data_IF_845845060926
#
_entry.id   IF_845845060926
#
_cell.length_a   1.000
_cell.length_b   1.000
_cell.length_c   1.000
_cell.angle_alpha   90.00
_cell.angle_beta   90.00
_cell.angle_gamma   90.00
#
_symmetry.space_group_name_H-M   'P 1'
#
loop_
_entity.id
_entity.type
_entity.pdbx_description
1 polymer ?
#
# COMPACT_ATOMS: atom_id res chain seq x y z
N UNK A 1 -4.79 8.11 -14.87
CA UNK A 1 -4.77 8.36 -13.78
C UNK A 1 -4.20 6.88 -13.01
N UNK A 2 -4.14 7.15 -12.10
CA UNK A 2 -3.69 6.11 -11.02
C UNK A 2 -3.89 6.72 -9.37
N UNK A 3 -4.98 5.68 -9.10
CA UNK A 3 -5.10 5.79 -7.06
C UNK A 3 -3.52 5.65 -6.87
N UNK A 4 -3.19 6.47 -5.28
CA UNK A 4 -2.41 6.20 -4.63
C UNK A 4 -3.03 5.38 -3.53
N UNK A 5 -2.79 4.04 -3.51
CA UNK A 5 -3.13 2.86 -2.61
C UNK A 5 -1.77 2.04 -1.73
N UNK A 6 -2.11 0.76 -1.72
CA UNK A 6 -1.04 0.13 -0.99
C UNK A 6 0.37 0.56 -1.63
N UNK A 7 1.55 0.27 -0.67
CA UNK A 7 2.69 0.68 -1.20
C UNK A 7 3.00 2.54 -1.41
N UNK A 8 2.03 2.66 -1.31
CA UNK A 8 2.38 4.49 -1.67
C UNK A 8 2.69 5.32 -2.98
N UNK A 9 2.88 6.19 -3.16
CA UNK A 9 4.20 6.23 -4.37
C UNK A 9 4.74 5.63 -4.75
N UNK A 10 5.19 4.45 -4.16
CA UNK A 10 6.32 3.57 -4.79
C UNK A 10 5.83 2.21 -5.50
N UNK A 11 4.53 2.14 -5.43
CA UNK A 11 3.83 1.22 -6.27
C UNK A 11 2.62 2.31 -7.25
N UNK A 12 1.96 3.22 -7.20
CA UNK A 12 1.33 4.19 -8.03
C UNK A 12 2.22 4.60 -9.01
N UNK A 13 4.03 5.29 -8.78
CA UNK A 13 4.34 6.08 -10.12
C UNK A 13 5.03 4.98 -10.73
N UNK A 14 5.79 4.24 -10.93
CA UNK A 14 6.04 3.11 -10.97
C UNK A 14 5.12 2.53 -12.20
N UNK A 15 4.10 1.79 -12.07
CA UNK A 15 2.68 1.41 -12.67
C UNK A 15 2.05 2.50 -13.90
N UNK A 16 1.56 3.56 -13.29
CA UNK A 16 1.70 4.68 -14.46
C UNK A 16 2.76 5.17 -15.41
N UNK A 17 3.93 5.04 -15.33
CA UNK A 17 5.05 5.08 -15.99
C UNK A 17 5.27 3.74 -17.09
N UNK A 18 5.14 2.62 -15.94
CA UNK A 18 5.56 1.37 -16.47
C UNK A 18 3.92 1.29 -18.26
N UNK A 19 2.99 1.18 -17.93
CA UNK A 19 1.80 1.25 -18.58
C UNK A 19 1.92 1.99 -19.60
N UNK A 20 2.78 2.84 -19.81
CA UNK A 20 3.17 3.94 -21.00
C UNK A 20 4.34 3.05 -21.72
N UNK A 21 5.28 2.14 -21.04
CA UNK A 21 6.33 1.40 -21.59
C UNK A 21 7.58 2.96 -21.22
N UNK A 22 7.45 3.30 -20.40
CA UNK A 22 8.52 4.44 -20.09
C UNK A 22 9.48 4.14 -19.51
N UNK A 23 10.81 4.75 -18.83
CA UNK A 23 11.35 5.46 -17.88
C UNK A 23 10.65 6.49 -17.12
N UNK A 24 11.43 6.68 -15.96
CA UNK A 24 10.73 8.39 -15.73
C UNK A 24 12.06 8.59 -14.39
N UNK A 25 12.34 10.25 -14.33
CA UNK A 25 13.03 11.11 -12.85
C UNK A 25 11.99 11.54 -12.05
N UNK A 26 11.93 11.18 -11.20
CA UNK A 26 11.08 11.89 -9.95
C UNK A 26 11.86 12.67 -9.07
N UNK A 27 11.49 13.82 -8.40
CA UNK A 27 12.14 14.48 -7.98
C UNK A 27 11.18 14.64 -6.51
N UNK A 28 11.49 13.54 -5.33
CA UNK A 28 11.26 13.36 -4.48
C UNK A 28 10.59 14.04 -3.15
N UNK A 29 11.44 15.51 -3.26
CA UNK A 29 11.07 16.59 -2.46
C UNK A 29 9.69 17.69 -2.96
N UNK A 30 9.15 17.38 -4.63
CA UNK A 30 7.91 18.37 -5.03
C UNK A 30 7.04 17.84 -4.48
N UNK A 31 6.75 16.06 -3.35
CA UNK A 31 5.97 15.53 -3.15
C UNK A 31 5.47 16.96 -2.17
N UNK A 32 3.93 16.96 -2.22
CA UNK A 32 3.46 17.90 -1.24
C UNK A 32 3.70 17.23 0.58
N UNK A 33 3.91 18.03 1.02
CA UNK A 33 4.31 17.37 2.44
C UNK A 33 4.53 18.27 3.63
N UNK A 34 3.55 17.94 4.25
CA UNK A 34 3.41 19.17 5.44
C UNK A 34 4.87 18.71 6.55
N UNK A 35 5.45 17.47 6.36
CA UNK A 35 6.66 17.03 7.54
C UNK A 35 7.75 17.37 6.94
N UNK A 36 8.80 18.57 6.96
CA UNK A 36 9.77 18.45 6.33
C UNK A 36 10.99 17.54 6.83
N UNK A 37 11.28 17.01 7.76
CA UNK A 37 11.65 15.97 8.35
C UNK A 37 11.54 14.60 7.61
N UNK A 38 10.84 14.25 7.43
CA UNK A 38 10.28 13.28 6.62
C UNK A 38 11.22 12.67 5.11
N UNK A 39 11.42 11.23 6.08
CA UNK A 39 12.57 10.71 5.52
C UNK A 39 12.42 10.15 3.88
N UNK A 40 13.07 9.89 2.91
CA UNK A 40 12.60 9.63 1.53
C UNK A 40 11.89 8.25 1.11
N UNK A 41 11.70 7.49 2.14
CA UNK A 41 11.36 6.02 2.39
C UNK A 41 10.01 7.10 2.73
N UNK A 42 10.07 7.26 3.86
CA UNK A 42 8.74 7.85 4.40
C UNK A 42 7.58 8.43 3.40
N UNK A 43 7.98 9.18 2.54
CA UNK A 43 7.48 9.98 1.70
C UNK A 43 7.36 8.92 0.24
N UNK A 44 7.57 8.18 0.17
CA UNK A 44 8.31 7.18 -1.19
C UNK A 44 6.68 6.21 -1.28
N UNK A 45 6.87 5.57 0.17
CA UNK A 45 5.96 4.69 0.65
C UNK A 45 5.17 5.06 1.78
N UNK A 46 4.71 6.32 1.91
CA UNK A 46 3.40 6.79 2.41
C UNK A 46 2.13 6.51 1.68
N UNK A 47 1.51 5.54 2.72
CA UNK A 47 0.10 5.31 2.43
C UNK A 47 -1.02 5.84 2.12
N UNK A 48 -0.68 7.59 2.66
CA UNK A 48 -2.27 8.08 2.90
C UNK A 48 -3.20 8.13 1.78
N UNK A 49 -4.37 8.43 1.89
CA UNK A 49 -5.79 7.86 0.70
C UNK A 49 -5.91 9.38 0.29
N UNK A 50 -6.77 8.79 -1.00
CA UNK A 50 -7.30 9.98 -1.53
C UNK A 50 -6.28 10.80 -2.35
N UNK A 51 -5.04 9.86 -2.66
CA UNK A 51 -4.10 10.94 -3.52
C UNK A 51 -4.12 10.31 -4.90
N UNK A 52 -3.67 10.37 -6.11
CA UNK A 52 -4.22 10.55 -7.49
C UNK A 52 -3.00 10.87 -8.11
N UNK A 53 -1.87 10.11 -8.86
CA UNK A 53 -1.33 10.45 -9.93
C UNK A 53 -1.58 10.26 -11.26
N UNK A 54 -0.62 11.55 -11.97
CA UNK A 54 -0.98 11.87 -13.56
C UNK A 54 -0.23 11.79 -14.51
N UNK A 55 -0.48 11.22 -15.76
CA UNK A 55 0.65 11.60 -16.92
C UNK A 55 -0.45 12.63 -17.87
N UNK A 56 0.66 13.90 -17.25
CA UNK A 56 -0.25 15.06 -18.39
C UNK A 56 0.57 15.38 -19.27
N UNK A 57 -0.09 15.20 -20.71
CA UNK A 57 1.03 16.22 -21.56
C UNK A 57 1.57 17.77 -21.43
N UNK A 58 2.66 17.76 -21.64
CA UNK A 58 3.24 18.76 -21.22
C UNK A 58 2.26 20.21 -21.74
N UNK A 59 1.83 20.12 -22.75
CA UNK A 59 0.94 21.40 -23.33
C UNK A 59 -0.06 21.40 -23.06
N UNK A 60 -0.79 20.43 -22.04
CA UNK A 60 -1.80 20.41 -21.63
C UNK A 60 -1.75 20.56 -19.84
N UNK A 61 -0.54 20.98 -19.50
CA UNK A 61 -0.45 20.82 -17.98
C UNK A 61 -1.01 22.48 -17.33
N UNK A 62 -0.62 23.34 -17.94
CA UNK A 62 -1.43 24.72 -17.82
C UNK A 62 -2.61 24.96 -17.16
N UNK A 63 -3.31 24.35 -18.70
CA UNK A 63 -4.73 24.26 -18.36
C UNK A 63 -5.05 22.93 -17.17
N UNK A 64 -4.65 22.11 -17.01
CA UNK A 64 -4.90 21.25 -15.95
C UNK A 64 -4.82 21.94 -14.54
N UNK A 65 -3.40 22.79 -14.42
CA UNK A 65 -3.44 23.54 -13.16
C UNK A 65 -4.05 24.71 -12.81
N UNK A 66 -4.88 24.74 -13.63
CA UNK A 66 -5.58 26.25 -13.93
C UNK A 66 -7.04 25.56 -13.29
N UNK A 67 -7.34 24.40 -13.53
CA UNK A 67 -8.38 23.64 -13.23
C UNK A 67 -8.57 23.12 -11.94
N UNK A 68 -6.66 22.87 -11.14
CA UNK A 68 -6.89 22.28 -10.02
C UNK A 68 -7.11 23.11 -8.84
N UNK A 69 -6.25 24.64 -9.40
CA UNK A 69 -6.71 26.25 -8.68
C UNK A 69 -8.36 26.42 -8.69
N UNK A 70 -8.51 26.34 -9.69
CA UNK A 70 -10.24 26.83 -9.42
C UNK A 70 -11.13 25.68 -8.24
N UNK A 71 -10.38 24.34 -8.59
CA UNK A 71 -11.03 23.51 -7.73
C UNK A 71 -10.56 23.41 -5.98
N UNK A 72 -9.46 24.19 -5.72
CA UNK A 72 -8.73 24.11 -4.73
C UNK A 72 -8.71 22.48 -4.80
N UNK A 73 -8.15 22.16 -5.58
CA UNK A 73 -7.38 20.44 -5.93
C UNK A 73 -5.87 20.92 -5.40
N UNK A 74 -4.83 20.62 -4.52
CA UNK A 74 -3.69 20.60 -4.43
C UNK A 74 -3.07 19.59 -5.95
N UNK A 75 -1.57 20.22 -6.30
CA UNK A 75 -1.40 19.51 -7.41
C UNK A 75 0.35 20.29 -7.60
N UNK A 76 0.67 19.19 -7.81
CA UNK A 76 2.26 19.17 -7.51
C UNK A 76 2.83 18.34 -8.82
N UNK A 77 3.61 18.79 -10.00
CA UNK A 77 4.41 18.09 -10.54
C UNK A 77 5.60 17.43 -10.43
N UNK A 78 5.87 16.26 -9.86
CA UNK A 78 7.08 15.21 -9.33
C UNK A 78 8.00 14.95 -10.34
N UNK A 79 7.86 14.98 -11.21
CA UNK A 79 8.89 14.60 -12.58
C UNK A 79 8.11 14.61 -14.26
N UNK A 80 8.97 13.38 -14.52
CA UNK A 80 8.98 13.40 -15.88
C UNK A 80 9.21 12.42 -16.31
N UNK A 81 8.84 11.97 -17.75
CA UNK A 81 8.72 10.38 -18.02
C UNK A 81 9.57 10.52 -19.28
N UNK A 82 10.53 9.45 -19.72
CA UNK A 82 11.10 9.50 -21.26
C UNK A 82 11.54 8.15 -21.07
N UNK A 83 12.09 7.79 -22.18
CA UNK A 83 12.15 6.60 -23.00
C UNK A 83 13.60 5.39 -22.71
N UNK A 84 13.90 5.62 -21.31
CA UNK A 84 15.13 4.81 -20.71
C UNK A 84 14.78 3.46 -20.18
N UNK A 85 13.48 3.47 -19.69
CA UNK A 85 13.21 2.53 -19.00
C UNK A 85 14.09 2.18 -17.62
N UNK A 86 14.07 3.65 -17.67
CA UNK A 86 14.95 3.52 -15.92
C UNK A 86 14.56 4.27 -15.42
N UNK A 87 13.45 3.44 -14.04
CA UNK A 87 13.10 4.68 -12.54
C UNK A 87 14.39 5.15 -12.03
N UNK A 88 14.44 6.25 -12.32
CA UNK A 88 15.12 7.61 -11.38
C UNK A 88 14.03 8.12 -9.87
N UNK A 89 14.71 8.04 -8.79
CA UNK A 89 14.34 8.56 -7.76
C UNK A 89 14.90 9.59 -7.18
N UNK A 90 15.07 11.24 -6.91
CA UNK A 90 15.54 11.75 -6.37
C UNK A 90 15.43 12.25 -5.59
N UNK A 91 16.37 12.79 -3.96
CA UNK A 91 16.08 13.24 -3.17
C UNK A 91 17.10 14.43 -2.89
N UNK A 92 16.41 15.83 -3.12
CA UNK A 92 17.64 17.05 -3.10
C UNK A 92 18.19 17.43 -1.83
N UNK A 93 17.22 16.90 -0.58
CA UNK A 93 17.70 16.98 0.54
C UNK A 93 18.76 16.15 1.03
N UNK A 94 19.17 15.09 0.55
CA UNK A 94 20.00 14.25 1.04
C UNK A 94 21.35 14.12 -0.18
N UNK A 95 20.61 14.50 -1.68
CA UNK A 95 21.51 14.70 -2.51
C UNK A 95 21.91 13.30 -3.13
N UNK A 96 20.96 12.65 -2.46
CA UNK A 96 21.40 11.16 -3.26
C UNK A 96 19.77 10.82 -4.01
N UNK A 97 20.00 9.23 -4.63
CA UNK A 97 19.15 8.65 -5.54
C UNK A 97 18.70 7.37 -4.89
N UNK A 98 17.75 7.42 -3.91
CA UNK A 98 17.23 6.34 -2.91
C UNK A 98 16.20 4.80 -3.69
N UNK A 99 16.07 5.36 -5.76
CA UNK A 99 16.25 4.62 -6.22
C UNK A 99 16.78 4.90 -7.59
N UNK A 100 16.89 3.70 -7.96
CA UNK A 100 18.11 3.65 -9.72
C UNK A 100 18.10 2.25 -10.28
N UNK A 101 16.72 2.15 -11.21
CA UNK A 101 16.87 0.58 -11.29
C UNK A 101 15.93 0.78 -12.58
N UNK A 102 16.03 -0.70 -13.31
CA UNK A 102 15.00 -0.53 -14.81
C UNK A 102 14.36 -1.40 -14.58
N UNK A 103 13.34 -0.47 -14.95
CA UNK A 103 11.41 -1.09 -14.78
C UNK A 103 11.31 -2.10 -14.83
N UNK A 104 12.08 -2.95 -16.04
CA UNK A 104 12.03 -4.86 -15.94
C UNK A 104 12.29 -5.57 -14.84
N UNK A 105 13.27 -4.57 -13.67
CA UNK A 105 13.29 -5.34 -12.74
C UNK A 105 12.46 -5.10 -11.17
N UNK A 106 12.10 -4.11 -11.46
CA UNK A 106 11.13 -2.99 -10.78
C UNK A 106 9.47 -4.15 -10.76
N UNK A 107 8.92 -4.25 -12.45
CA UNK A 107 7.61 -5.04 -12.48
C UNK A 107 7.56 -5.76 -13.53
N UNK A 108 8.79 -6.74 -13.54
CA UNK A 108 8.86 -7.53 -14.58
C UNK A 108 8.69 -8.89 -13.86
N UNK A 109 8.36 -10.03 -15.24
CA UNK A 109 8.04 -11.13 -14.72
C UNK A 109 9.22 -11.82 -13.37
N UNK A 110 8.77 -12.27 -12.06
CA UNK A 110 10.12 -12.85 -11.60
C UNK A 110 10.07 -14.04 -12.17
N UNK A 111 11.95 -14.64 -12.06
CA UNK A 111 12.17 -15.86 -12.46
C UNK A 111 11.52 -17.00 -11.97
N UNK A 112 10.94 -17.96 -12.98
CA UNK A 112 10.31 -19.26 -12.53
C UNK A 112 10.61 -20.03 -11.78
N UNK A 113 9.79 -20.26 -10.40
CA UNK A 113 10.10 -20.64 -9.12
C UNK A 113 9.74 -22.45 -9.79
N UNK A 114 10.36 -23.10 -9.36
CA UNK A 114 9.96 -24.75 -9.58
C UNK A 114 10.10 -25.43 -7.99
N UNK A 115 8.72 -25.68 -7.58
CA UNK A 115 8.68 -26.14 -6.31
C UNK A 115 8.71 -28.06 -6.56
N UNK A 116 9.39 -28.47 -5.58
CA UNK A 116 9.61 -30.23 -6.06
C UNK A 116 9.12 -30.53 -4.13
N UNK A 117 7.76 -30.45 -4.31
CA UNK A 117 7.34 -30.51 -2.69
C UNK A 117 6.80 -31.90 -2.42
N UNK A 118 6.96 -32.56 -1.45
CA UNK A 118 6.51 -34.27 -1.08
C UNK A 118 6.05 -33.68 -0.08
N UNK A 119 5.03 -34.56 -0.14
CA UNK A 119 4.32 -35.06 1.46
C UNK A 119 4.98 -35.39 2.63
N UNK A 120 5.13 -34.52 3.53
CA UNK A 120 5.96 -35.25 4.72
C UNK A 120 4.33 -35.73 5.67
N UNK A 121 4.32 -36.91 6.08
CA UNK A 121 3.23 -37.07 7.06
C UNK A 121 3.89 -36.52 8.54
N UNK A 122 2.93 -35.35 9.10
CA UNK A 122 3.20 -35.26 10.05
C UNK A 122 3.36 -36.13 11.29
N UNK A 123 4.45 -36.03 11.93
CA UNK A 123 4.47 -37.22 12.85
C UNK A 123 3.82 -36.52 14.31
N UNK A 124 2.66 -36.28 14.75
CA UNK A 124 2.32 -36.02 15.62
C UNK A 124 2.07 -37.05 16.91
N UNK A 125 1.62 -36.25 17.98
CA UNK A 125 1.57 -37.33 19.27
C UNK A 125 0.41 -38.03 19.38
N UNK A 126 0.28 -38.93 19.69
CA UNK A 126 -0.79 -39.39 20.31
C UNK A 126 -1.64 -39.01 21.05
N UNK A 127 -3.10 -38.69 20.53
CA UNK A 127 -4.11 -38.49 22.36
C UNK A 127 -3.97 -38.97 22.86
N UNK A 128 -4.33 -38.57 23.90
CA UNK A 128 -4.28 -39.12 25.66
C UNK A 128 -5.68 -39.62 25.23
N UNK A 129 -5.53 -41.16 25.76
CA UNK A 129 -7.08 -42.14 25.88
C UNK A 129 -7.98 -41.37 26.56
N UNK A 130 -7.64 -40.29 27.89
CA UNK A 130 -8.73 -40.18 29.02
C UNK A 130 -8.68 -38.86 28.51
N UNK A 131 -8.82 -38.53 27.51
CA UNK A 131 -9.29 -37.19 26.83
C UNK A 131 -11.10 -36.88 27.48
N UNK A 132 -11.32 -36.08 28.74
CA UNK A 132 -12.80 -36.03 27.91
C UNK A 132 -13.09 -35.07 27.69
N UNK A 133 -14.79 -35.50 26.29
CA UNK A 133 -14.99 -34.80 25.47
C UNK A 133 -15.61 -32.98 25.73
N UNK A 134 -16.04 -32.56 27.27
CA UNK A 134 -16.64 -31.75 27.68
C UNK A 134 -15.56 -30.85 28.12
N UNK A 135 -14.36 -31.57 28.42
CA UNK A 135 -13.20 -30.64 28.69
C UNK A 135 -12.91 -30.31 27.28
N UNK A 136 -12.07 -30.68 26.76
CA UNK A 136 -11.44 -30.65 25.27
C UNK A 136 -12.26 -29.93 24.71
N UNK A 137 -13.93 -29.72 24.38
CA UNK A 137 -14.47 -28.64 23.43
C UNK A 137 -14.22 -27.81 24.33
N UNK A 138 -14.60 -27.40 25.87
CA UNK A 138 -14.12 -26.17 26.60
C UNK A 138 -13.36 -25.30 25.90
N UNK A 139 -11.70 -26.09 26.43
CA UNK A 139 -10.55 -25.66 26.12
C UNK A 139 -10.02 -25.07 24.56
N UNK A 140 -10.67 -25.85 23.68
CA UNK A 140 -10.49 -25.67 22.35
C UNK A 140 -11.37 -23.97 21.90
N UNK A 141 -12.89 -24.24 22.31
CA UNK A 141 -13.59 -22.95 22.46
C UNK A 141 -12.60 -21.65 22.94
N UNK A 142 -12.08 -21.86 24.12
CA UNK A 142 -11.04 -20.79 24.81
C UNK A 142 -9.76 -20.49 24.31
N UNK A 143 -9.60 -20.73 22.79
CA UNK A 143 -7.83 -20.58 22.06
C UNK A 143 -8.45 -19.87 21.47
N UNK A 144 -7.29 -18.62 21.54
CA UNK A 144 -7.63 -17.46 20.94
C UNK A 144 -7.88 -17.84 19.06
N UNK A 145 -7.71 -18.57 18.79
CA UNK A 145 -8.00 -18.75 16.78
C UNK A 145 -9.41 -19.20 17.59
N UNK A 146 -9.77 -19.58 18.05
CA UNK A 146 -11.36 -20.16 17.86
C UNK A 146 -12.47 -19.54 18.18
N UNK A 147 -12.09 -18.51 20.08
CA UNK A 147 -12.35 -17.92 20.53
C UNK A 147 -13.92 -16.90 19.92
N UNK A 148 -14.69 -16.32 20.39
CA UNK A 148 -15.45 -15.76 19.90
C UNK A 148 -14.52 -13.76 20.09
N UNK A 149 -14.86 -13.80 18.86
CA UNK A 149 -14.32 -11.84 18.53
C UNK A 149 -14.98 -10.96 18.41
N UNK A 150 -15.97 -10.96 19.10
CA UNK A 150 -17.24 -9.88 19.42
C UNK A 150 -16.48 -8.63 19.99
N UNK A 151 -15.72 -9.14 20.89
CA UNK A 151 -14.42 -7.97 21.47
C UNK A 151 -13.67 -7.10 20.73
N UNK A 152 -13.39 -7.29 19.55
CA UNK A 152 -12.37 -7.12 18.27
C UNK A 152 -13.57 -5.44 18.13
N UNK A 153 -14.82 -5.96 17.94
CA UNK A 153 -15.64 -4.68 17.37
C UNK A 153 -15.94 -4.13 18.59
N UNK A 154 -16.24 -4.43 19.60
CA UNK A 154 -16.00 -2.83 20.19
C UNK A 154 -14.94 -2.32 20.94
N UNK A 155 -13.47 -3.00 20.79
CA UNK A 155 -12.39 -1.68 20.96
C UNK A 155 -11.65 -1.25 19.91
N UNK A 156 -12.28 -1.22 18.64
CA UNK A 156 -12.00 -0.44 17.80
C UNK A 156 -13.09 0.89 17.79
N UNK A 157 -12.65 1.87 17.08
CA UNK A 157 -13.47 3.07 16.80
C UNK A 157 -14.95 2.62 16.13
N UNK A 158 -16.17 2.08 16.54
CA UNK A 158 -17.25 2.20 16.17
C UNK A 158 -18.20 3.14 15.39
N UNK A 159 -17.58 4.49 15.90
CA UNK A 159 -18.39 5.06 15.25
C UNK A 159 -17.46 6.90 14.81
N UNK A 160 -16.87 6.56 13.72
CA UNK A 160 -16.36 7.14 12.85
C UNK A 160 -16.58 8.91 12.53
N UNK A 161 -15.91 9.86 12.92
CA UNK A 161 -16.28 11.22 12.94
C UNK A 161 -17.75 11.30 14.32
N UNK A 162 -17.89 9.84 14.95
CA UNK A 162 -19.04 10.39 15.88
C UNK A 162 -20.85 10.61 15.49
N UNK A 163 -20.90 10.82 14.00
CA UNK A 163 -21.71 10.64 13.55
C UNK A 163 -22.83 9.57 13.16
N UNK A 164 -22.72 8.19 13.69
CA UNK A 164 -23.47 7.13 13.73
C UNK A 164 -24.57 7.24 14.45
N UNK A 165 -25.77 7.61 14.03
CA UNK A 165 -26.95 7.40 14.46
C UNK A 165 -27.05 6.14 15.66
N UNK A 166 -26.94 5.03 15.37
CA UNK A 166 -26.86 3.26 15.88
C UNK A 166 -25.92 2.98 15.84
N UNK A 167 -25.39 2.24 16.98
CA UNK A 167 -24.48 1.07 17.02
C UNK A 167 -24.48 0.01 16.00
N UNK A 168 -23.63 0.17 15.23
CA UNK A 168 -23.22 -1.23 14.10
C UNK A 168 -23.58 -2.39 14.46
N UNK A 169 -23.45 -2.93 15.63
CA UNK A 169 -23.63 -4.28 16.67
C UNK A 169 -25.00 -3.95 17.40
N UNK A 170 -26.21 -3.03 16.62
CA UNK A 170 -27.38 -3.07 17.23
C UNK A 170 -28.29 -4.29 15.96
N UNK A 171 -28.42 -5.61 16.17
CA UNK A 171 -29.14 -6.76 15.99
C UNK A 171 -30.55 -6.35 15.69
N UNK A 172 -31.07 -6.79 15.08
CA UNK A 172 -32.68 -6.87 14.77
C UNK A 172 -33.20 -7.60 16.38
#
# INVERSE_FOLDING_TARGET
VHDVGAGGLSNALPEIIDHSSRGGRIELRAVPNDEPGMSPMGIWCNEAQERYVLAIHPARLAEFEALCLRERCPVAVVGDTDDTRQLIVHDDHYDNQPVDMPMEVLLGKPPRMTRDVRRRPAAGDDLPADIELADAVARVLALPTVGDKTFLVTIGDRSVGGLCSRDQMVGP
#
